data_IF_870180874841
#
_entry.id   IF_870180874841
#
_cell.length_a   1.000
_cell.length_b   1.000
_cell.length_c   1.000
_cell.angle_alpha   90.00
_cell.angle_beta   90.00
_cell.angle_gamma   90.00
#
_symmetry.space_group_name_H-M   'P 1'
#
loop_
_entity.id
_entity.type
_entity.pdbx_description
1 polymer ?
#
# COMPACT_ATOMS: atom_id res chain seq x y z
N UNK A 1 -10.20 -11.33 -1.28
CA UNK A 1 -9.08 -10.21 -0.87
C UNK A 1 -9.88 -8.85 -1.10
N UNK A 2 -9.77 -7.87 -0.65
CA UNK A 2 -10.23 -6.72 -1.24
C UNK A 2 -9.60 -5.76 -1.43
N UNK A 3 -9.62 -4.90 -2.79
CA UNK A 3 -9.09 -3.75 -2.48
C UNK A 3 -9.06 -2.71 -2.05
N UNK A 4 -8.21 -1.77 -1.43
CA UNK A 4 -7.88 -1.29 0.08
C UNK A 4 -7.54 -1.92 1.18
N UNK A 5 -7.86 -3.27 1.54
CA UNK A 5 -6.85 -4.07 2.16
C UNK A 5 -5.41 -3.60 2.69
N UNK A 6 -5.44 -3.90 3.90
CA UNK A 6 -4.12 -3.37 4.49
C UNK A 6 -3.34 -4.59 5.03
N UNK A 7 -2.58 -5.07 4.70
CA UNK A 7 -1.75 -6.73 5.14
C UNK A 7 -0.66 -6.55 5.77
N UNK A 8 -0.45 -7.03 6.98
CA UNK A 8 1.07 -7.02 7.73
C UNK A 8 1.89 -7.19 6.18
N UNK A 9 3.25 -7.14 6.25
CA UNK A 9 4.63 -7.32 5.63
C UNK A 9 4.97 -8.60 6.14
N UNK A 10 4.95 -9.69 5.23
CA UNK A 10 5.31 -11.54 5.70
C UNK A 10 6.95 -11.07 6.09
N UNK A 11 7.87 -10.59 5.62
CA UNK A 11 9.21 -10.29 6.24
C UNK A 11 9.44 -9.54 7.21
N UNK A 12 9.72 -10.47 8.60
CA UNK A 12 9.76 -9.87 10.04
C UNK A 12 11.01 -8.88 9.76
N UNK A 13 11.96 -9.06 9.04
CA UNK A 13 13.09 -8.25 8.55
C UNK A 13 12.78 -6.81 8.09
N UNK A 14 12.18 -7.01 7.37
CA UNK A 14 11.60 -5.28 6.45
C UNK A 14 10.72 -4.93 7.00
N UNK A 15 9.61 -5.11 8.37
CA UNK A 15 8.76 -4.78 8.43
C UNK A 15 9.00 -3.33 9.13
N UNK A 16 10.24 -3.44 10.17
CA UNK A 16 11.03 -2.47 10.74
C UNK A 16 10.83 -0.98 9.91
N UNK A 17 11.21 -1.57 8.19
CA UNK A 17 10.81 -0.22 7.51
C UNK A 17 9.47 0.04 6.50
N UNK A 18 9.18 -1.05 6.78
CA UNK A 18 7.72 -1.39 5.44
C UNK A 18 6.73 -2.48 6.57
N UNK A 19 6.04 -1.35 6.92
CA UNK A 19 4.99 -2.26 8.09
C UNK A 19 3.83 -3.21 7.81
N UNK A 20 3.48 -2.74 6.24
CA UNK A 20 2.34 -3.36 5.32
C UNK A 20 2.35 -3.10 3.95
N UNK A 21 1.55 -3.58 3.42
CA UNK A 21 1.31 -3.80 2.19
C UNK A 21 -0.33 -3.29 1.88
N UNK A 22 -0.55 -2.24 1.15
CA UNK A 22 -1.82 -2.36 0.67
C UNK A 22 -2.12 -2.68 -0.09
N UNK A 23 -3.07 -3.20 -0.74
CA UNK A 23 -3.93 -3.97 -1.77
C UNK A 23 -4.73 -3.10 -2.41
N UNK A 24 -4.15 -3.00 -4.17
CA UNK A 24 -4.79 -1.58 -5.00
C UNK A 24 -5.58 -2.40 -6.09
N UNK A 25 -5.91 -3.74 -6.34
CA UNK A 25 -6.06 -4.53 -7.26
C UNK A 25 -7.65 -4.18 -6.93
N UNK A 26 -8.14 -4.82 -8.45
CA UNK A 26 -9.65 -4.94 -8.26
C UNK A 26 -9.95 -6.17 -7.31
N UNK A 27 -11.19 -5.71 -6.69
CA UNK A 27 -11.08 -7.15 -5.82
C UNK A 27 -12.13 -8.07 -6.41
N UNK A 28 -12.29 -8.17 -7.05
CA UNK A 28 -12.69 -8.96 -8.47
C UNK A 28 -12.33 -10.29 -9.05
N UNK A 29 -11.03 -9.21 -8.97
CA UNK A 29 -10.04 -10.11 -10.30
C UNK A 29 -9.43 -10.99 -9.37
N UNK A 30 -9.40 -12.31 -9.48
CA UNK A 30 -9.13 -13.30 -8.14
C UNK A 30 -7.70 -14.41 -8.93
N UNK A 31 -6.47 -14.01 -8.96
CA UNK A 31 -5.21 -14.34 -9.04
C UNK A 31 -4.40 -14.66 -8.29
N UNK A 32 -3.10 -15.35 -8.66
CA UNK A 32 -2.51 -15.79 -7.68
C UNK A 32 -1.46 -14.79 -7.10
N UNK A 33 -1.99 -13.45 -7.27
CA UNK A 33 -1.07 -12.66 -6.87
C UNK A 33 -1.86 -11.10 -6.92
N UNK A 34 -1.62 -10.18 -6.03
CA UNK A 34 -2.22 -9.19 -5.66
C UNK A 34 -1.32 -7.85 -5.79
N UNK A 35 -1.43 -6.91 -6.82
CA UNK A 35 -0.88 -5.67 -6.88
C UNK A 35 -1.40 -4.55 -5.31
N UNK A 36 0.32 -4.60 -4.91
CA UNK A 36 0.41 -4.00 -3.61
C UNK A 36 1.19 -2.60 -3.62
N UNK A 37 0.56 -1.50 -3.22
CA UNK A 37 2.11 -0.46 -2.63
C UNK A 37 2.59 -0.69 -1.07
N UNK A 38 3.91 -0.91 -0.72
CA UNK A 38 4.43 -0.99 0.52
C UNK A 38 4.38 0.48 1.51
N UNK A 39 3.96 -0.07 2.44
CA UNK A 39 3.98 1.45 3.37
C UNK A 39 4.78 1.12 4.23
N UNK A 40 5.11 2.85 3.88
CA UNK A 40 6.75 2.84 4.87
C UNK A 40 6.47 3.58 6.07
N UNK A 41 7.33 3.12 7.31
CA UNK A 41 7.38 4.07 8.33
C UNK A 41 7.90 5.28 7.83
N UNK A 42 7.26 6.55 8.87
CA UNK A 42 7.52 7.99 8.92
C UNK A 42 8.99 7.77 8.69
N UNK A 43 9.70 8.02 9.24
CA UNK A 43 11.31 8.24 9.81
C UNK A 43 12.04 7.80 8.48
N UNK A 44 11.78 6.24 8.05
CA UNK A 44 12.38 6.01 6.90
C UNK A 44 12.39 6.18 5.26
N UNK A 45 11.55 7.31 5.33
CA UNK A 45 11.37 7.58 4.12
C UNK A 45 11.47 8.90 3.86
N UNK A 46 12.60 9.44 3.32
CA UNK A 46 13.65 10.62 2.95
C UNK A 46 13.37 11.14 1.68
N UNK A 47 12.56 10.57 0.65
CA UNK A 47 12.31 11.15 -0.30
C UNK A 47 11.14 11.48 -0.96
N UNK A 48 10.38 12.55 -0.48
CA UNK A 48 8.99 12.39 -0.93
C UNK A 48 8.69 13.57 -2.07
N UNK A 49 8.06 12.84 -2.94
CA UNK A 49 7.51 13.50 -4.13
C UNK A 49 6.20 13.51 -4.34
N UNK A 50 5.59 15.13 -4.29
CA UNK A 50 4.54 15.57 -3.87
C UNK A 50 3.45 14.64 -4.36
N UNK A 51 1.96 14.20 -3.66
CA UNK A 51 1.09 13.62 -4.36
C UNK A 51 1.49 11.97 -4.73
N UNK A 52 2.95 11.55 -4.94
CA UNK A 52 3.01 9.93 -5.58
C UNK A 52 3.45 9.58 -3.81
N UNK A 53 3.59 10.24 -2.65
CA UNK A 53 4.38 9.52 -1.47
C UNK A 53 3.74 10.23 -0.85
N UNK A 54 2.46 10.11 -0.43
CA UNK A 54 1.56 10.59 0.54
C UNK A 54 1.27 10.01 1.93
N UNK A 55 1.03 10.35 2.97
CA UNK A 55 1.04 9.83 4.45
C UNK A 55 -0.57 9.21 4.31
N UNK A 56 -0.64 7.84 4.81
CA UNK A 56 -1.85 7.35 4.77
C UNK A 56 -1.99 7.08 6.22
N UNK A 57 -3.26 6.65 6.95
CA UNK A 57 -3.48 6.61 8.23
C UNK A 57 -3.69 5.05 8.36
N UNK A 58 -2.60 3.87 8.82
CA UNK A 58 -3.83 2.51 9.32
C UNK A 58 -3.65 2.19 10.72
N UNK A 59 -4.92 2.40 11.19
CA UNK A 59 -4.51 1.53 12.82
C UNK A 59 -4.02 2.82 13.87
N UNK A 60 -4.68 3.99 13.57
CA UNK A 60 -4.31 5.08 14.12
C UNK A 60 -2.44 5.37 13.90
N UNK A 61 -1.64 4.76 13.30
CA UNK A 61 -0.04 4.52 12.84
C UNK A 61 -0.27 5.68 11.27
N UNK A 62 0.19 6.54 11.11
CA UNK A 62 0.80 7.43 9.92
C UNK A 62 1.83 6.42 9.21
N UNK A 63 1.97 6.18 8.02
CA UNK A 63 2.60 5.90 7.28
C UNK A 63 2.90 6.28 5.87
N UNK A 64 4.07 6.14 5.50
CA UNK A 64 3.72 6.76 3.79
C UNK A 64 3.66 5.52 2.71
N UNK A 65 3.11 6.33 1.26
CA UNK A 65 2.84 4.91 0.64
C UNK A 65 4.02 5.61 -0.25
N UNK A 66 4.65 4.26 -0.65
CA UNK A 66 5.95 4.67 -1.34
C UNK A 66 5.28 3.65 -2.99
N UNK A 67 4.29 4.81 -3.51
CA UNK A 67 3.60 4.18 -5.02
C UNK A 67 4.19 3.56 -5.96
N UNK A 68 5.62 4.37 -6.14
CA UNK A 68 6.59 3.68 -7.53
C UNK A 68 7.24 2.55 -7.19
N UNK A 69 6.94 2.29 -6.23
CA UNK A 69 7.41 0.88 -5.83
C UNK A 69 6.14 -0.76 -5.65
N UNK A 70 5.29 -0.05 -6.28
CA UNK A 70 4.11 -1.18 -6.22
C UNK A 70 4.73 -2.38 -6.70
N UNK A 71 3.80 -3.03 -7.14
CA UNK A 71 4.48 -4.21 -7.33
C UNK A 71 3.22 -5.86 -7.14
N UNK A 72 3.72 -7.09 -7.50
CA UNK A 72 3.06 -7.98 -7.54
C UNK A 72 3.79 -8.95 -5.75
N UNK A 73 2.46 -9.45 -5.64
CA UNK A 73 3.00 -10.39 -3.82
C UNK A 73 1.88 -11.31 -4.27
N UNK A 74 2.89 -13.09 -4.10
CA UNK A 74 1.88 -13.96 -3.94
C UNK A 74 0.81 -13.86 -2.91
N UNK A 75 -0.41 -14.24 -3.18
CA UNK A 75 -1.85 -14.46 -2.44
C UNK A 75 -1.41 -15.23 -1.12
N UNK A 76 -0.38 -16.22 -1.35
CA UNK A 76 -0.48 -16.77 -0.26
C UNK A 76 0.90 -16.39 1.05
N UNK A 77 0.99 -15.53 0.20
CA UNK A 77 2.14 -14.08 1.20
C UNK A 77 1.82 -13.29 1.85
N UNK A 78 -0.01 -12.78 1.58
CA UNK A 78 -0.32 -12.19 2.72
C UNK A 78 -1.40 -12.73 3.07
N UNK A 79 -1.56 -12.79 4.37
CA UNK A 79 -2.74 -13.26 5.60
C UNK A 79 -3.95 -12.92 5.75
N UNK A 80 -4.48 -12.49 6.73
CA UNK A 80 -5.84 -11.77 7.02
C UNK A 80 -5.45 -10.23 6.76
N UNK A 81 -6.09 -9.22 6.88
CA UNK A 81 -6.60 -7.84 6.42
C UNK A 81 -6.08 -7.39 7.89
N UNK A 82 -5.30 -6.35 8.28
CA UNK A 82 -5.56 -5.72 9.30
C UNK A 82 -6.24 -4.48 9.35
N UNK A 83 -6.61 -3.92 8.13
CA UNK A 83 -7.30 -3.22 7.96
C UNK A 83 -7.81 -3.03 6.65
N UNK A 84 -8.80 -1.95 6.49
CA UNK A 84 -9.14 -1.71 4.62
C UNK A 84 -8.88 -0.11 4.96
N UNK A 85 -8.73 0.34 3.89
CA UNK A 85 -8.49 2.10 4.12
C UNK A 85 -9.40 2.62 2.84
N UNK A 86 -10.50 1.91 2.81
CA UNK A 86 -11.09 2.61 1.47
C UNK A 86 -11.94 4.11 1.72
N UNK A 87 -11.82 4.41 2.96
CA UNK A 87 -12.38 5.81 3.38
C UNK A 87 -11.32 6.62 2.92
N UNK A 88 -10.34 6.46 2.70
CA UNK A 88 -9.31 7.19 2.03
C UNK A 88 -8.26 6.91 0.93
N UNK A 89 -9.37 6.59 0.06
CA UNK A 89 -9.47 6.12 -1.60
C UNK A 89 -8.86 7.01 -2.39
N UNK A 90 -9.60 8.53 -2.12
CA UNK A 90 -9.40 9.72 -2.82
C UNK A 90 -7.91 9.69 -2.66
N UNK A 91 -7.19 9.61 -1.88
CA UNK A 91 -5.56 9.84 -1.25
C UNK A 91 -4.99 8.84 -2.57
N UNK A 92 -5.31 7.68 -2.44
CA UNK A 92 -4.78 6.58 -2.92
C UNK A 92 -4.88 6.50 -4.49
N UNK A 93 -6.02 6.96 -4.68
CA UNK A 93 -6.20 7.31 -6.51
C UNK A 93 -5.27 8.73 -6.78
N UNK A 94 -5.51 9.47 -6.07
CA UNK A 94 -4.28 10.63 -6.44
C UNK A 94 -2.83 10.21 -6.84
N UNK A 95 -2.57 8.87 -5.89
CA UNK A 95 -1.15 8.79 -6.15
C UNK A 95 -1.22 7.77 -7.08
N UNK A 96 -1.87 6.95 -7.49
CA UNK A 96 -1.68 6.13 -8.72
C UNK A 96 -1.72 6.66 -9.66
N UNK A 97 -2.71 8.07 -10.08
CA UNK A 97 -3.04 8.74 -11.29
C UNK A 97 -1.96 9.81 -11.60
N UNK A 98 -1.12 10.02 -10.52
CA UNK A 98 0.14 10.90 -10.07
C UNK A 98 1.31 9.70 -11.03
N UNK A 99 1.52 8.36 -10.73
CA UNK A 99 2.49 7.77 -11.14
C UNK A 99 2.08 7.42 -12.62
N UNK A 100 1.01 7.06 -12.95
CA UNK A 100 0.54 5.98 -14.06
C UNK A 100 -0.02 7.74 -15.69
N UNK A 101 0.07 8.99 -15.12
CA UNK A 101 -0.16 9.95 -15.99
C UNK A 101 -1.97 10.29 -16.27
N UNK A 102 -2.19 9.85 -15.16
CA UNK A 102 -3.79 10.01 -15.52
C UNK A 102 -4.80 11.80 -15.15
N UNK A 103 -3.36 12.34 -15.18
CA UNK A 103 -4.21 13.97 -15.58
C UNK A 103 -3.48 14.05 -16.71
#
# INVERSE_FOLDING_TARGET
MARFDVYQNPDLEERKYVPFFLDIQNTYLEIETRVVIPLHETAEFVNNVKNLNTALTVQDKQVIMNTSALGSIPTSDLRRPVANVATQQDIIQNALDTLFGGY
#
